data_IF_651142240144
#
_entry.id   IF_651142240144
#
_cell.length_a   1.000
_cell.length_b   1.000
_cell.length_c   1.000
_cell.angle_alpha   90.00
_cell.angle_beta   90.00
_cell.angle_gamma   90.00
#
_symmetry.space_group_name_H-M   'P 1'
#
loop_
_entity.id
_entity.type
_entity.pdbx_description
1 polymer ?
#
# COMPACT_ATOMS: atom_id res chain seq x y z
N UNK A 1 5.06 -0.90 23.18
CA UNK A 1 5.65 -0.54 21.90
C UNK A 1 4.42 -0.64 21.05
N UNK A 2 4.11 0.63 20.52
CA UNK A 2 3.43 1.12 19.20
C UNK A 2 4.22 0.82 18.15
N UNK A 3 3.93 -0.42 17.45
CA UNK A 3 4.70 -0.89 16.45
C UNK A 3 3.53 -0.75 15.65
N UNK A 4 2.80 -0.04 14.92
CA UNK A 4 1.41 0.20 13.82
C UNK A 4 1.49 0.75 13.17
N UNK A 5 1.76 1.63 12.43
CA UNK A 5 2.54 2.37 11.48
C UNK A 5 3.29 2.91 11.01
N UNK A 6 3.66 3.47 9.51
CA UNK A 6 4.97 3.03 8.72
C UNK A 6 4.06 4.67 8.26
N UNK A 7 5.05 5.64 8.05
CA UNK A 7 4.92 7.12 7.32
C UNK A 7 6.05 7.10 6.79
N UNK A 8 5.44 7.19 5.09
CA UNK A 8 6.01 7.57 3.82
C UNK A 8 6.42 8.93 3.44
N UNK A 9 7.57 9.22 3.04
CA UNK A 9 7.63 10.83 2.72
C UNK A 9 8.25 10.80 1.61
N UNK A 10 8.01 11.28 0.42
CA UNK A 10 8.38 11.17 -1.19
C UNK A 10 8.86 12.69 -1.40
N UNK A 11 10.20 12.50 -1.77
CA UNK A 11 10.70 13.70 -2.68
C UNK A 11 11.70 13.69 -3.89
N UNK A 12 11.81 14.15 -4.98
CA UNK A 12 13.06 13.49 -5.75
C UNK A 12 14.08 14.42 -5.59
N UNK A 13 15.37 13.72 -4.93
CA UNK A 13 16.48 14.68 -4.37
C UNK A 13 17.11 15.43 -5.64
N UNK A 14 16.94 14.88 -7.06
CA UNK A 14 17.87 15.83 -7.93
C UNK A 14 16.86 17.17 -7.84
N UNK A 15 15.35 16.58 -8.15
CA UNK A 15 14.81 17.86 -8.22
C UNK A 15 15.17 19.07 -7.38
N UNK A 16 15.16 18.76 -5.90
CA UNK A 16 15.19 19.49 -4.33
C UNK A 16 13.61 19.68 -4.52
N UNK A 17 12.34 19.07 -5.07
CA UNK A 17 11.36 19.10 -5.02
C UNK A 17 10.37 17.84 -5.48
N UNK A 18 8.79 17.62 -5.87
CA UNK A 18 7.61 17.37 -6.18
C UNK A 18 8.07 16.77 -6.87
N UNK A 19 7.79 15.68 -8.06
CA UNK A 19 7.77 15.63 -9.59
C UNK A 19 7.27 14.42 -9.67
N UNK A 20 6.58 13.74 -11.04
CA UNK A 20 5.71 13.08 -11.03
C UNK A 20 6.41 11.37 -10.78
N UNK A 21 7.87 11.62 -10.63
CA UNK A 21 8.15 10.17 -10.03
C UNK A 21 7.82 9.88 -8.68
N UNK A 22 7.80 10.90 -8.48
CA UNK A 22 7.09 10.42 -6.38
C UNK A 22 5.83 10.36 -6.46
N UNK A 23 4.96 10.71 -7.65
CA UNK A 23 3.24 10.20 -7.90
C UNK A 23 3.23 8.75 -8.40
N UNK A 24 4.31 8.71 -9.32
CA UNK A 24 4.40 7.51 -9.62
C UNK A 24 4.75 6.27 -8.53
N UNK A 25 6.05 6.47 -7.91
CA UNK A 25 6.09 5.63 -6.80
C UNK A 25 5.17 5.61 -5.76
N UNK A 26 3.82 6.54 -5.63
CA UNK A 26 3.20 6.99 -4.75
C UNK A 26 1.87 5.20 -5.31
N UNK A 27 1.59 5.71 -6.43
CA UNK A 27 0.44 4.68 -6.76
C UNK A 27 1.28 3.67 -7.00
N UNK A 28 2.29 3.14 -7.05
CA UNK A 28 3.06 2.05 -7.14
C UNK A 28 2.60 1.35 -5.49
N UNK A 29 3.13 2.22 -4.26
CA UNK A 29 3.33 1.93 -3.17
C UNK A 29 1.59 1.30 -2.63
N UNK A 30 0.44 2.48 -3.17
CA UNK A 30 -0.75 2.08 -3.22
C UNK A 30 -1.25 0.75 -3.71
N UNK A 31 -1.23 0.25 -4.99
CA UNK A 31 -1.01 -0.87 -5.85
C UNK A 31 -0.87 -1.98 -4.88
N UNK A 32 0.42 -1.62 -4.57
CA UNK A 32 0.69 -2.62 -3.55
C UNK A 32 0.05 -3.25 -2.17
N UNK A 33 -0.38 -1.83 -1.30
CA UNK A 33 -0.64 -1.70 -0.05
C UNK A 33 -2.53 -2.69 -0.47
N UNK A 34 -3.12 -1.85 -1.59
CA UNK A 34 -4.71 -2.33 -1.69
C UNK A 34 -4.43 -3.72 -2.17
N UNK A 35 -3.51 -4.39 -2.71
CA UNK A 35 -3.90 -5.59 -3.51
C UNK A 35 -4.59 -6.23 -2.82
N UNK A 36 -5.22 -7.12 -3.37
CA UNK A 36 -6.37 -7.80 -3.05
C UNK A 36 -6.22 -9.57 -4.22
N UNK A 37 -5.46 -10.37 -3.54
CA UNK A 37 -4.90 -11.47 -4.36
C UNK A 37 -6.24 -12.27 -4.91
N UNK A 38 -7.20 -12.58 -3.55
CA UNK A 38 -8.67 -13.40 -4.15
C UNK A 38 -9.36 -13.02 -4.62
N UNK A 39 -8.75 -11.79 -5.17
CA UNK A 39 -10.21 -11.58 -6.56
C UNK A 39 -9.36 -12.20 -7.66
N UNK A 40 -7.94 -12.41 -7.97
CA UNK A 40 -7.30 -12.73 -9.14
C UNK A 40 -7.40 -14.16 -9.47
N UNK A 41 -7.99 -14.91 -8.67
CA UNK A 41 -8.34 -16.63 -9.10
C UNK A 41 -7.43 -17.42 -8.80
N UNK A 42 -6.41 -17.05 -8.14
CA UNK A 42 -4.96 -17.72 -7.69
C UNK A 42 -5.05 -18.70 -6.46
N UNK A 43 -4.08 -19.32 -5.92
CA UNK A 43 -3.59 -19.82 -4.56
C UNK A 43 -3.98 -19.06 -3.27
N UNK A 44 -4.19 -17.55 -3.68
CA UNK A 44 -3.80 -16.50 -2.58
C UNK A 44 -5.15 -16.21 -2.02
N UNK A 45 -5.82 -16.83 -0.86
CA UNK A 45 -7.14 -16.46 -0.08
C UNK A 45 -7.17 -14.61 -0.16
N UNK A 46 -6.00 -14.11 -0.11
CA UNK A 46 -6.13 -11.97 0.25
C UNK A 46 -6.42 -11.81 1.48
N UNK A 47 -6.96 -11.14 1.30
CA UNK A 47 -7.64 -10.60 3.09
C UNK A 47 -8.60 -11.12 4.12
N UNK A 48 -8.34 -11.49 5.23
CA UNK A 48 -9.34 -11.78 5.89
C UNK A 48 -10.77 -11.71 6.23
N UNK A 49 -11.75 -11.85 5.99
CA UNK A 49 -13.34 -10.99 6.35
C UNK A 49 -13.46 -10.74 8.24
N UNK A 50 -12.61 -11.49 9.08
CA UNK A 50 -12.59 -11.78 10.49
C UNK A 50 -12.17 -10.90 10.80
N UNK A 51 -12.76 -9.67 11.24
CA UNK A 51 -11.55 -8.19 11.93
C UNK A 51 -10.53 -8.67 12.87
N UNK A 52 -10.67 -9.46 13.35
CA UNK A 52 -9.50 -10.08 13.97
C UNK A 52 -8.23 -9.71 13.45
N UNK A 53 -8.58 -10.50 11.76
CA UNK A 53 -7.06 -10.80 11.20
C UNK A 53 -6.92 -9.59 9.97
N UNK A 54 -8.26 -9.09 9.54
CA UNK A 54 -8.71 -7.95 8.56
C UNK A 54 -7.42 -7.06 8.97
N UNK A 55 -5.97 -6.85 7.79
CA UNK A 55 -4.95 -5.89 8.27
C UNK A 55 -5.35 -4.60 7.08
N UNK A 56 -5.96 -4.23 6.13
CA UNK A 56 -6.56 -3.44 5.49
C UNK A 56 -7.85 -3.49 5.42
N UNK A 57 -8.52 -1.87 5.17
CA UNK A 57 -9.97 -1.85 5.33
C UNK A 57 -10.22 -1.16 3.90
N UNK A 58 -10.87 -1.87 2.88
CA UNK A 58 -11.48 -1.18 1.78
C UNK A 58 -12.39 -0.18 1.93
N UNK A 59 -12.12 1.00 0.87
CA UNK A 59 -13.44 2.05 1.55
C UNK A 59 -14.69 1.43 0.28
#
# INVERSE_FOLDING_TARGET
MSYAFVIVKLMNHAAKGITNKDFELAHKIEGVIMWQPGKEGGALEGTPDDPRFKYIKYD
#
